data_IF_392794894847
#
_entry.id   IF_392794894847
#
_cell.length_a   1.000
_cell.length_b   1.000
_cell.length_c   1.000
_cell.angle_alpha   90.00
_cell.angle_beta   90.00
_cell.angle_gamma   90.00
#
_symmetry.space_group_name_H-M   'P 1'
#
loop_
_entity.id
_entity.type
_entity.pdbx_description
1 polymer ?
#
# COMPACT_ATOMS: atom_id res chain seq x y z
N UNK A 1 3.56 -1.43 7.24
CA UNK A 1 2.85 -2.54 6.64
C UNK A 1 3.45 -3.64 6.58
N UNK A 2 4.18 -3.58 5.57
CA UNK A 2 5.63 -5.09 5.12
C UNK A 2 5.87 -5.63 6.96
N UNK A 3 6.57 -4.56 7.58
CA UNK A 3 6.94 -4.43 9.08
C UNK A 3 6.10 -5.66 10.13
N UNK A 4 4.94 -5.66 9.65
CA UNK A 4 4.42 -6.94 10.18
C UNK A 4 4.36 -8.30 9.95
N UNK A 5 5.44 -8.47 9.03
CA UNK A 5 5.78 -9.73 8.97
C UNK A 5 5.13 -10.64 8.10
N UNK A 6 4.18 -10.07 7.30
CA UNK A 6 3.21 -10.72 6.26
C UNK A 6 4.78 -11.77 5.42
N UNK A 7 4.13 -12.91 4.85
CA UNK A 7 4.79 -13.65 3.69
C UNK A 7 5.63 -12.61 2.80
N UNK A 8 6.75 -13.22 3.11
CA UNK A 8 7.77 -12.12 1.27
C UNK A 8 7.86 -10.95 1.59
N UNK A 9 7.78 -10.51 3.23
CA UNK A 9 7.78 -8.85 3.81
C UNK A 9 9.08 -8.61 3.49
N UNK A 10 10.14 -9.63 3.45
CA UNK A 10 11.43 -8.85 3.38
C UNK A 10 11.77 -8.22 1.76
N UNK A 11 11.71 -9.31 0.87
CA UNK A 11 11.46 -9.48 -0.48
C UNK A 11 11.03 -7.77 -1.37
N UNK A 12 9.78 -7.93 -0.58
CA UNK A 12 8.75 -6.37 -1.05
C UNK A 12 9.44 -5.24 -0.32
N UNK A 13 10.45 -5.57 0.84
CA UNK A 13 10.62 -4.37 0.87
C UNK A 13 12.05 -3.98 0.14
N UNK A 14 12.53 -4.56 -0.15
CA UNK A 14 13.66 -4.52 -1.06
C UNK A 14 13.22 -4.20 -2.90
N UNK A 15 11.88 -4.16 -3.00
CA UNK A 15 11.17 -4.05 -4.24
C UNK A 15 11.48 -2.39 -4.15
N UNK A 16 11.19 -1.43 -2.83
CA UNK A 16 10.75 -0.59 -2.14
C UNK A 16 11.26 0.47 -2.96
N UNK A 17 13.07 0.65 -3.15
CA UNK A 17 13.45 1.73 -3.52
C UNK A 17 13.74 1.40 -5.24
N UNK A 18 13.10 0.53 -6.11
CA UNK A 18 12.94 0.64 -6.92
C UNK A 18 11.36 0.66 -7.60
N UNK A 19 10.73 1.12 -6.98
CA UNK A 19 9.05 1.18 -7.05
C UNK A 19 8.93 2.48 -7.30
N UNK A 20 8.14 2.80 -8.59
CA UNK A 20 7.72 4.18 -9.13
C UNK A 20 6.49 3.80 -9.08
N UNK A 21 5.57 5.05 -9.35
CA UNK A 21 4.21 5.57 -9.51
C UNK A 21 4.03 5.40 -11.14
N UNK A 22 2.81 4.29 -11.83
CA UNK A 22 2.90 4.64 -12.95
C UNK A 22 1.77 4.75 -13.70
N UNK A 23 0.67 5.20 -12.87
CA UNK A 23 -0.72 5.36 -12.79
C UNK A 23 -1.31 6.15 -11.57
N UNK A 24 -2.34 6.96 -12.00
CA UNK A 24 -2.79 7.56 -10.35
C UNK A 24 -4.56 6.17 -10.99
N UNK A 25 -5.55 6.03 -9.68
CA UNK A 25 -6.31 5.37 -10.12
C UNK A 25 -7.84 6.38 -10.43
N UNK A 26 -7.53 7.46 -10.42
CA UNK A 26 -8.45 8.24 -10.70
C UNK A 26 -8.20 9.89 -10.44
N UNK A 27 -8.49 10.69 -11.02
CA UNK A 27 -7.92 12.58 -11.06
C UNK A 27 -8.08 12.71 -9.92
N UNK A 28 -6.79 13.24 -8.86
CA UNK A 28 -6.53 13.83 -7.59
C UNK A 28 -6.51 12.56 -6.44
N UNK A 29 -6.55 11.17 -7.16
CA UNK A 29 -6.76 9.93 -6.50
C UNK A 29 -5.37 9.83 -5.30
N UNK A 30 -5.05 9.31 -4.19
CA UNK A 30 -4.04 9.12 -3.44
C UNK A 30 -3.80 7.82 -3.46
N UNK A 31 -4.56 6.93 -4.28
CA UNK A 31 -3.94 5.31 -4.55
C UNK A 31 -3.12 5.51 -6.17
N UNK A 32 -3.07 4.83 -6.19
CA UNK A 32 -2.16 4.55 -7.22
C UNK A 32 -1.06 2.96 -7.57
N UNK A 33 -0.57 3.29 -8.64
CA UNK A 33 -0.63 1.67 -9.84
C UNK A 33 0.75 2.25 -9.64
N UNK A 34 1.77 1.11 -9.15
CA UNK A 34 3.21 0.89 -9.19
C UNK A 34 3.81 -0.43 -10.08
N UNK A 35 5.14 0.14 -10.73
CA UNK A 35 5.51 -0.98 -11.45
C UNK A 35 7.03 -0.76 -10.67
N UNK A 36 7.56 -2.44 -10.00
CA UNK A 36 8.89 -2.10 -9.94
C UNK A 36 9.86 -2.40 -11.14
N UNK A 37 11.00 -1.02 -11.03
CA UNK A 37 12.08 -1.45 -12.57
C UNK A 37 13.27 -2.15 -12.12
N UNK A 38 13.61 -2.58 -12.75
CA UNK A 38 15.21 -3.30 -12.89
C UNK A 38 15.98 -2.95 -11.50
N UNK A 39 16.31 -4.24 -11.03
CA UNK A 39 17.12 -3.77 -10.17
C UNK A 39 17.07 -4.57 -7.99
N UNK A 40 15.64 -4.83 -8.36
CA UNK A 40 15.18 -5.91 -7.70
C UNK A 40 14.31 -7.26 -8.12
N UNK A 41 14.50 -8.03 -7.02
CA UNK A 41 13.59 -9.81 -7.76
C UNK A 41 12.32 -9.53 -7.41
N UNK A 42 11.43 -10.19 -7.66
CA UNK A 42 10.04 -10.63 -7.31
C UNK A 42 10.21 -11.19 -6.18
N UNK A 43 9.01 -11.44 -5.31
CA UNK A 43 8.56 -12.25 -4.57
C UNK A 43 8.50 -13.87 -4.50
N UNK A 44 9.82 -14.35 -3.89
CA UNK A 44 9.91 -16.38 -4.18
C UNK A 44 8.50 -17.01 -3.64
N UNK A 45 8.03 -16.10 -2.66
CA UNK A 45 6.53 -16.48 -2.15
C UNK A 45 5.31 -15.32 -2.44
N UNK A 46 4.84 -15.60 -3.74
CA UNK A 46 3.72 -14.70 -3.63
C UNK A 46 2.06 -14.95 -3.68
N UNK A 47 1.55 -13.87 -3.13
CA UNK A 47 -0.23 -14.15 -3.36
C UNK A 47 -0.30 -13.13 -4.49
N UNK A 48 -1.02 -13.22 -5.47
CA UNK A 48 -2.17 -12.00 -6.10
C UNK A 48 -3.30 -11.20 -5.12
N UNK A 49 -2.70 -10.11 -5.30
CA UNK A 49 -3.73 -9.34 -4.54
C UNK A 49 -3.21 -8.41 -3.09
N UNK A 50 -4.32 -8.42 -2.25
CA UNK A 50 -3.82 -7.59 -1.20
C UNK A 50 -2.57 -8.43 -0.59
N UNK A 51 -1.52 -7.92 0.24
CA UNK A 51 -0.65 -8.50 0.77
C UNK A 51 -0.28 -8.17 2.05
N UNK A 52 -0.90 -6.72 2.43
CA UNK A 52 -0.84 -6.14 3.33
C UNK A 52 -1.88 -5.01 3.53
N UNK A 53 -2.60 -4.88 4.43
CA UNK A 53 -2.95 -3.45 5.18
C UNK A 53 -2.85 -3.16 6.27
N UNK A 54 -3.44 -1.96 6.54
CA UNK A 54 -3.78 -1.49 8.17
C UNK A 54 -5.10 -0.18 7.89
N UNK A 55 -6.14 0.08 9.12
CA UNK A 55 -6.46 0.65 9.25
C UNK A 55 -6.04 2.29 10.01
N UNK A 56 -7.01 3.08 9.76
CA UNK A 56 -6.76 4.88 9.41
C UNK A 56 -7.72 4.84 10.33
N UNK A 57 -7.20 5.45 11.58
CA UNK A 57 -7.78 6.62 12.24
C UNK A 57 -7.25 7.89 12.07
N UNK A 58 -8.79 8.87 12.54
CA UNK A 58 -7.50 10.41 12.66
C UNK A 58 -7.49 10.41 13.89
N UNK A 59 -7.31 11.81 14.49
CA UNK A 59 -6.31 12.48 15.31
C UNK A 59 -7.37 12.39 17.16
N UNK A 60 -9.08 11.76 16.53
CA UNK A 60 -9.68 11.29 17.76
C UNK A 60 -9.62 10.05 18.22
N UNK A 61 -8.44 9.28 17.12
CA UNK A 61 -9.09 7.79 16.81
C UNK A 61 -10.21 6.69 16.47
N UNK A 62 -11.37 7.77 15.86
CA UNK A 62 -11.98 7.68 15.20
C UNK A 62 -11.62 6.78 13.86
N UNK A 63 -12.15 5.51 13.07
CA UNK A 63 -11.60 5.19 12.12
C UNK A 63 -12.46 5.95 10.74
N UNK A 64 -11.17 5.68 9.61
CA UNK A 64 -11.37 7.31 8.62
C UNK A 64 -11.65 5.92 7.39
N UNK A 65 -10.33 4.94 7.48
CA UNK A 65 -10.66 3.89 6.19
C UNK A 65 -9.12 3.42 6.66
N UNK A 66 -8.49 3.21 5.31
CA UNK A 66 -7.88 1.99 4.94
C UNK A 66 -6.90 1.86 4.57
N UNK A 67 -5.41 1.84 4.49
CA UNK A 67 -4.59 1.62 3.35
C UNK A 67 -4.22 -0.22 3.30
N UNK A 68 -3.97 -0.23 1.80
CA UNK A 68 -3.94 -1.57 0.91
C UNK A 68 -2.73 -1.60 0.71
N UNK A 69 -2.05 -2.38 0.44
CA UNK A 69 -0.49 -3.30 -0.62
C UNK A 69 -0.90 -4.18 -1.18
N UNK A 70 -0.88 -3.75 -2.33
CA UNK A 70 -1.30 -4.26 -3.44
C UNK A 70 -0.12 -5.23 -4.30
N UNK A 71 0.02 -6.20 -4.70
CA UNK A 71 0.73 -7.32 -5.69
C UNK A 71 0.48 -8.11 -6.58
N UNK A 72 1.14 -8.76 -7.19
CA UNK A 72 0.93 -9.38 -8.83
C UNK A 72 1.74 -9.82 -9.46
N UNK A 73 2.15 -10.52 -9.25
CA UNK A 73 3.23 -11.99 -9.76
C UNK A 73 4.70 -11.80 -8.92
N UNK A 74 4.44 -11.66 -7.53
CA UNK A 74 5.55 -11.19 -7.17
C UNK A 74 6.05 -9.94 -6.74
N UNK A 75 5.44 -8.84 -7.90
CA UNK A 75 5.86 -7.36 -7.58
C UNK A 75 4.94 -6.73 -6.79
N UNK A 76 5.46 -5.55 -5.86
CA UNK A 76 4.52 -4.37 -5.56
C UNK A 76 3.78 -4.01 -7.04
N UNK A 77 2.11 -4.05 -6.82
CA UNK A 77 1.98 -3.67 -8.14
C UNK A 77 1.09 -2.18 -7.38
N UNK A 78 0.51 -1.79 -6.10
CA UNK A 78 -0.03 -0.69 -5.71
C UNK A 78 -0.32 -0.56 -4.59
N UNK A 79 -0.56 0.86 -4.20
CA UNK A 79 -1.02 1.48 -2.90
C UNK A 79 -2.30 1.82 -2.66
N UNK A 80 -3.15 1.58 -1.92
CA UNK A 80 -5.05 1.90 -2.45
C UNK A 80 -4.96 2.72 -1.01
N UNK A 81 -5.42 3.78 -0.73
CA UNK A 81 -6.39 4.04 0.20
C UNK A 81 -8.00 4.54 -0.25
N UNK A 82 -8.59 3.44 0.73
CA UNK A 82 -9.94 3.05 1.02
C UNK A 82 -10.82 3.64 1.98
N UNK A 83 -11.54 5.13 1.76
CA UNK A 83 -11.51 5.74 2.75
C UNK A 83 -13.54 5.65 3.60
N UNK A 84 -14.10 5.77 4.49
CA UNK A 84 -14.95 5.83 4.83
C UNK A 84 -16.02 7.39 5.05
N UNK A 85 -15.15 8.47 5.21
CA UNK A 85 -15.48 9.53 5.26
C UNK A 85 -16.17 10.12 3.68
N UNK A 86 -17.33 11.37 4.27
CA UNK A 86 -18.16 11.69 3.35
C UNK A 86 -17.11 12.25 1.98
N UNK A 87 -15.82 13.25 2.65
CA UNK A 87 -15.12 13.89 1.98
C UNK A 87 -13.80 12.71 1.31
N UNK A 88 -13.56 12.51 0.07
CA UNK A 88 -12.06 11.83 -0.07
C UNK A 88 -10.91 12.23 0.22
N UNK A 89 -9.59 11.98 0.42
CA UNK A 89 -8.51 12.13 1.20
C UNK A 89 -7.89 12.53 -0.53
N UNK A 90 -7.58 13.81 -0.06
CA UNK A 90 -6.38 14.07 -1.31
C UNK A 90 -4.81 13.66 -1.57
N UNK A 91 -4.42 13.26 -0.44
CA UNK A 91 -3.15 12.43 -0.22
C UNK A 91 -3.28 11.05 0.86
N UNK A 92 -2.29 10.39 0.97
CA UNK A 92 -2.00 9.27 1.69
C UNK A 92 -2.17 9.59 2.96
N UNK A 93 -2.55 9.00 4.04
CA UNK A 93 -2.84 9.27 5.64
C UNK A 93 -1.08 9.35 5.78
N UNK A 94 -0.45 10.14 6.99
CA UNK A 94 0.53 10.19 8.01
C UNK A 94 0.96 8.73 8.46
N UNK A 95 1.67 7.96 8.70
CA UNK A 95 2.16 6.44 8.93
C UNK A 95 1.81 6.14 10.66
N UNK A 96 1.41 7.52 11.12
CA UNK A 96 1.08 7.67 12.90
C UNK A 96 0.05 7.31 12.83
N UNK A 97 -0.87 7.45 11.68
CA UNK A 97 -2.31 7.04 12.03
C UNK A 97 -2.62 6.00 11.60
N UNK A 98 -2.07 4.97 10.96
CA UNK A 98 -2.11 3.61 10.27
C UNK A 98 -1.95 2.91 11.34
N UNK A 99 -3.40 1.91 11.99
CA UNK A 99 -2.74 0.39 12.64
C UNK A 99 -2.59 -1.14 12.20
N UNK A 100 -1.23 -1.46 12.35
CA UNK A 100 -1.25 -2.72 11.60
C UNK A 100 -2.41 -3.61 12.50
N UNK A 101 -3.26 -4.76 11.52
CA UNK A 101 -3.61 -5.85 12.10
C UNK A 101 -3.03 -6.55 12.53
#
# INVERSE_FOLDING_TARGET
MLSSGVPGASEYLTQVPCARVVATWGVGSPSVDLAVEPGAAPASVSTDGIVASGDVSDQDGKPVGEVILWVEGGWLSGIEYAWHTDERPHSLPDPSQIRLL
#
